data_IF_276472956879
#
_entry.id   IF_276472956879
#
_cell.length_a   1.000
_cell.length_b   1.000
_cell.length_c   1.000
_cell.angle_alpha   90.00
_cell.angle_beta   90.00
_cell.angle_gamma   90.00
#
_symmetry.space_group_name_H-M   'P 1'
#
loop_
_entity.id
_entity.type
_entity.pdbx_description
1 polymer ?
#
# COMPACT_ATOMS: atom_id res chain seq x y z
N UNK A 1 28.39 84.00 -27.42
CA UNK A 1 28.75 82.44 -27.52
C UNK A 1 28.86 81.79 -26.42
N UNK A 2 27.66 81.10 -25.96
CA UNK A 2 27.42 80.50 -25.03
C UNK A 2 27.62 78.67 -25.34
N UNK A 3 28.92 78.22 -24.81
CA UNK A 3 28.60 76.53 -25.20
C UNK A 3 27.97 75.91 -24.43
N UNK A 4 27.34 74.68 -24.59
CA UNK A 4 26.81 74.08 -23.69
C UNK A 4 27.26 72.36 -23.67
N UNK A 5 27.76 72.26 -22.54
CA UNK A 5 28.31 70.53 -22.86
C UNK A 5 27.12 69.90 -22.19
N UNK A 6 27.12 68.90 -22.79
CA UNK A 6 25.49 67.59 -22.37
C UNK A 6 25.93 67.02 -21.22
N UNK A 7 25.94 66.80 -20.20
CA UNK A 7 26.00 65.70 -18.48
C UNK A 7 25.57 64.28 -19.30
N UNK A 8 26.39 63.48 -19.21
CA UNK A 8 26.59 62.25 -19.53
C UNK A 8 25.49 61.32 -18.10
N UNK A 9 24.30 61.17 -18.65
CA UNK A 9 23.72 60.35 -16.96
C UNK A 9 24.36 58.57 -17.47
N UNK A 10 25.43 58.47 -16.29
CA UNK A 10 25.57 57.27 -16.54
C UNK A 10 24.24 56.06 -15.50
N UNK A 11 23.84 55.48 -16.18
CA UNK A 11 22.41 54.43 -15.33
C UNK A 11 23.53 53.06 -15.16
N UNK A 12 22.83 52.96 -13.47
CA UNK A 12 23.94 51.56 -13.17
C UNK A 12 22.84 50.25 -13.12
N UNK A 13 22.93 49.61 -13.59
CA UNK A 13 21.95 48.68 -14.09
C UNK A 13 22.13 47.70 -12.73
N UNK A 14 21.07 47.81 -12.06
CA UNK A 14 21.27 46.53 -10.93
C UNK A 14 20.86 45.29 -11.55
N UNK A 15 21.41 44.47 -11.60
CA UNK A 15 21.61 42.98 -11.70
C UNK A 15 21.01 42.34 -10.39
N UNK A 16 19.62 42.52 -10.21
CA UNK A 16 18.69 41.04 -9.55
C UNK A 16 19.28 39.85 -10.19
N UNK A 17 20.15 39.12 -9.81
CA UNK A 17 20.73 38.01 -9.53
C UNK A 17 19.23 37.21 -8.25
N UNK A 18 18.32 36.81 -9.31
CA UNK A 18 17.53 35.59 -8.73
C UNK A 18 17.91 34.48 -8.86
N UNK A 19 18.41 33.61 -7.53
CA UNK A 19 18.32 32.54 -6.85
C UNK A 19 17.36 31.86 -7.34
N UNK A 20 17.47 31.56 -8.00
CA UNK A 20 16.23 29.78 -8.30
C UNK A 20 16.91 29.00 -7.46
N UNK A 21 16.29 28.75 -6.14
CA UNK A 21 15.88 28.22 -4.92
C UNK A 21 15.14 26.45 -5.61
N UNK A 22 16.12 25.44 -6.17
CA UNK A 22 15.96 24.28 -6.80
C UNK A 22 15.14 23.72 -5.07
N UNK A 23 13.80 24.41 -5.04
CA UNK A 23 13.17 23.14 -4.01
C UNK A 23 13.09 21.79 -4.06
N UNK A 24 13.93 21.04 -3.46
CA UNK A 24 13.66 19.25 -3.23
C UNK A 24 12.12 18.69 -3.41
N UNK A 25 11.78 17.68 -3.50
CA UNK A 25 10.46 17.20 -3.25
C UNK A 25 9.82 17.42 -1.77
N UNK A 26 9.08 18.33 -1.83
CA UNK A 26 8.12 18.42 -0.58
C UNK A 26 7.96 16.78 0.24
N UNK A 27 7.93 16.81 2.07
CA UNK A 27 7.73 15.59 2.62
C UNK A 27 6.46 15.04 1.84
N UNK A 28 5.16 15.54 1.78
CA UNK A 28 3.79 15.27 1.03
C UNK A 28 4.34 13.88 -0.61
N UNK A 29 5.37 15.18 -0.92
CA UNK A 29 5.55 14.64 -2.27
C UNK A 29 6.45 13.15 -2.30
N UNK A 30 7.47 13.20 -1.28
CA UNK A 30 8.33 12.21 -1.00
C UNK A 30 7.60 10.77 -0.72
N UNK A 31 6.24 11.36 0.50
CA UNK A 31 5.58 10.06 1.08
C UNK A 31 4.55 9.22 -0.44
N UNK A 32 4.07 10.04 -0.74
CA UNK A 32 3.28 9.66 -2.47
C UNK A 32 3.97 8.83 -3.19
N UNK A 33 5.50 9.06 -3.12
CA UNK A 33 6.30 8.43 -4.14
C UNK A 33 6.73 6.82 -3.44
N UNK A 34 6.60 6.96 -2.24
CA UNK A 34 7.46 5.72 -1.30
C UNK A 34 5.92 4.62 -1.60
N UNK A 35 4.85 5.19 -0.84
CA UNK A 35 3.39 4.56 -1.03
C UNK A 35 3.10 3.84 -2.92
N UNK A 36 3.73 5.13 -3.56
CA UNK A 36 3.35 4.08 -5.14
C UNK A 36 4.70 2.69 -5.11
N UNK A 37 5.63 3.44 -4.97
CA UNK A 37 6.75 2.06 -4.74
C UNK A 37 6.61 0.84 -4.77
N UNK A 38 5.61 1.46 -2.91
CA UNK A 38 5.32 -0.33 -2.35
C UNK A 38 4.32 -0.81 -3.07
N UNK A 39 2.98 0.07 -3.43
CA UNK A 39 1.96 -0.42 -4.45
C UNK A 39 2.54 -1.34 -5.58
N UNK A 40 3.69 -0.29 -6.31
CA UNK A 40 4.42 -1.51 -7.30
C UNK A 40 5.11 -2.68 -6.88
N UNK A 41 5.45 -2.86 -5.79
CA UNK A 41 6.18 -3.93 -5.36
C UNK A 41 4.39 -5.19 -4.68
N UNK A 42 3.45 -4.37 -4.40
CA UNK A 42 2.25 -5.25 -4.07
C UNK A 42 2.11 -6.07 -5.53
N UNK A 43 2.22 -5.41 -6.63
CA UNK A 43 2.01 -6.14 -8.73
C UNK A 43 2.87 -7.17 -8.24
N UNK A 44 4.01 -7.06 -8.02
CA UNK A 44 5.04 -8.17 -8.16
C UNK A 44 4.50 -9.21 -7.53
N UNK A 45 3.34 -9.28 -7.14
CA UNK A 45 2.73 -10.87 -6.74
C UNK A 45 1.68 -11.42 -7.57
N UNK A 46 2.08 -10.25 -8.98
CA UNK A 46 0.71 -10.82 -10.12
C UNK A 46 0.98 -12.31 -10.43
N UNK A 47 0.41 -13.45 -10.68
CA UNK A 47 0.26 -14.55 -10.75
C UNK A 47 0.03 -15.67 -10.05
N UNK A 48 -0.07 -16.88 -9.87
CA UNK A 48 0.10 -18.10 -9.64
C UNK A 48 0.12 -18.66 -8.21
N UNK A 49 0.22 -18.91 -7.12
CA UNK A 49 1.19 -18.99 -5.57
C UNK A 49 0.20 -20.75 -5.06
N UNK A 50 1.38 -21.18 -4.48
CA UNK A 50 0.71 -22.45 -3.62
C UNK A 50 1.59 -22.28 -2.27
N UNK A 51 0.52 -22.80 -1.41
CA UNK A 51 1.16 -22.77 -0.09
C UNK A 51 0.36 -23.39 0.89
N UNK A 52 0.62 -23.10 2.57
CA UNK A 52 0.18 -23.72 3.38
C UNK A 52 -0.50 -22.58 4.49
N UNK A 53 -1.25 -22.98 5.33
CA UNK A 53 -1.08 -22.04 6.79
C UNK A 53 -1.71 -23.01 8.09
N UNK A 54 -2.43 -22.87 9.15
CA UNK A 54 -2.28 -23.92 10.17
C UNK A 54 -3.65 -25.09 9.77
N UNK A 55 -4.27 -25.34 9.01
CA UNK A 55 -5.59 -25.49 8.69
C UNK A 55 -5.14 -26.75 6.80
N UNK A 56 -4.09 -26.33 6.23
CA UNK A 56 -3.68 -27.40 5.43
C UNK A 56 -3.38 -26.65 4.30
N UNK A 57 -3.54 -26.90 2.67
CA UNK A 57 -2.91 -26.27 1.59
C UNK A 57 -3.92 -25.14 1.45
N UNK A 58 -3.49 -23.95 0.66
CA UNK A 58 -3.79 -23.11 -0.14
C UNK A 58 -3.37 -22.04 -0.84
N UNK A 59 -4.59 -22.00 -2.35
CA UNK A 59 -3.54 -21.52 -3.12
C UNK A 59 -4.09 -19.71 -3.55
N UNK A 60 -3.56 -19.19 -3.58
CA UNK A 60 -3.87 -17.80 -3.89
C UNK A 60 -3.32 -17.32 -5.59
N UNK A 61 -3.98 -16.12 -5.66
CA UNK A 61 -3.77 -15.61 -7.58
C UNK A 61 -4.24 -14.44 -7.15
N UNK A 62 -3.34 -13.64 -7.68
CA UNK A 62 -2.80 -12.10 -7.84
C UNK A 62 -3.02 -11.53 -9.28
N UNK A 63 -4.11 -10.77 -9.51
CA UNK A 63 -4.12 -9.93 -11.20
C UNK A 63 -4.28 -8.57 -10.78
N UNK A 64 -3.85 -8.09 -11.99
CA UNK A 64 -4.20 -6.91 -11.49
C UNK A 64 -5.58 -6.20 -12.61
N UNK A 65 -6.01 -4.90 -11.60
CA UNK A 65 -7.55 -5.11 -11.95
C UNK A 65 -8.08 -3.47 -12.19
N UNK A 66 -9.16 -3.05 -12.43
CA UNK A 66 -9.65 -1.54 -12.55
C UNK A 66 -8.57 -0.40 -13.03
N UNK A 67 -8.11 -0.61 -14.88
CA UNK A 67 -7.37 -0.08 -15.25
C UNK A 67 -6.05 0.16 -14.75
N UNK A 68 -5.59 -0.90 -13.77
CA UNK A 68 -4.25 -0.67 -13.20
C UNK A 68 -4.09 -0.35 -11.69
N UNK A 69 -5.48 0.11 -11.25
CA UNK A 69 -5.72 1.01 -10.02
C UNK A 69 -5.17 -0.04 -8.79
N UNK A 70 -5.78 -1.23 -8.77
CA UNK A 70 -6.22 -1.98 -7.83
C UNK A 70 -5.81 -3.09 -8.25
N UNK A 71 -4.70 -4.29 -6.80
CA UNK A 71 -4.54 -5.86 -7.18
C UNK A 71 -5.65 -6.25 -6.19
N UNK A 72 -6.09 -7.10 -6.86
CA UNK A 72 -6.97 -8.23 -6.67
C UNK A 72 -6.34 -9.42 -6.40
N UNK A 73 -6.21 -9.94 -4.83
CA UNK A 73 -6.24 -11.53 -4.23
C UNK A 73 -7.25 -12.47 -4.92
N UNK A 74 -7.05 -13.61 -5.16
CA UNK A 74 -8.03 -14.53 -4.94
C UNK A 74 -7.21 -15.53 -4.00
N UNK A 75 -7.57 -15.61 -2.50
CA UNK A 75 -7.50 -16.89 -1.82
C UNK A 75 -8.43 -18.14 -1.41
N UNK A 76 -7.77 -19.31 -1.75
CA UNK A 76 -8.42 -20.22 -1.45
C UNK A 76 -8.02 -21.14 -0.91
N UNK A 77 -8.32 -21.47 0.38
CA UNK A 77 -8.14 -22.44 1.32
C UNK A 77 -8.91 -23.83 1.19
N UNK A 78 -8.23 -25.16 1.49
CA UNK A 78 -8.88 -26.34 1.00
C UNK A 78 -10.02 -26.26 1.93
N UNK A 79 -10.45 -26.29 2.72
CA UNK A 79 -11.26 -26.28 4.08
C UNK A 79 -12.55 -24.86 3.86
N UNK A 80 -12.18 -23.70 3.27
CA UNK A 80 -12.92 -22.40 3.40
C UNK A 80 -13.26 -22.39 2.17
N UNK A 81 -14.37 -20.84 1.69
CA UNK A 81 -15.03 -20.67 1.21
C UNK A 81 -13.97 -19.42 -0.08
N UNK A 82 -13.93 -19.34 -1.20
CA UNK A 82 -12.58 -18.75 -1.34
C UNK A 82 -13.06 -17.19 -1.11
N UNK A 83 -11.64 -16.60 -0.81
CA UNK A 83 -12.16 -15.01 0.03
C UNK A 83 -11.21 -14.05 -1.17
N UNK A 84 -11.67 -12.86 -1.19
CA UNK A 84 -11.13 -11.97 -2.34
C UNK A 84 -10.55 -10.53 -1.35
N UNK A 85 -9.27 -10.06 -1.54
CA UNK A 85 -8.73 -9.38 -0.96
C UNK A 85 -8.39 -8.29 -1.79
N UNK A 86 -9.00 -6.58 -2.32
CA UNK A 86 -8.99 -5.53 -2.90
C UNK A 86 -7.56 -4.59 -2.21
N UNK A 87 -6.26 -4.75 -2.76
CA UNK A 87 -4.68 -3.96 -2.32
C UNK A 87 -5.35 -2.33 -3.27
N UNK A 88 -5.07 -1.52 -2.81
CA UNK A 88 -5.24 0.09 -3.59
C UNK A 88 -4.48 1.02 -2.97
N UNK A 89 -3.75 2.26 -3.65
CA UNK A 89 -3.51 3.19 -3.06
C UNK A 89 -4.56 4.22 -2.41
N UNK A 90 -4.33 4.72 -0.90
CA UNK A 90 -4.67 5.78 -0.41
C UNK A 90 -3.85 6.83 0.04
N UNK A 91 -3.00 7.67 -0.77
CA UNK A 91 -2.62 8.74 -0.59
C UNK A 91 -1.34 8.46 -0.12
N UNK A 92 -0.57 8.83 0.81
CA UNK A 92 0.59 8.04 1.55
C UNK A 92 0.26 6.10 2.23
N UNK A 93 -0.45 5.95 2.29
CA UNK A 93 -1.17 4.81 2.50
C UNK A 93 -1.14 3.49 1.59
N UNK A 94 -1.26 2.46 1.92
CA UNK A 94 -2.10 0.92 1.15
C UNK A 94 -2.64 0.84 1.92
N UNK A 95 -4.12 0.64 0.99
CA UNK A 95 -5.58 0.19 1.54
C UNK A 95 -5.84 -1.21 1.05
N UNK A 96 -6.43 -2.29 2.24
CA UNK A 96 -6.77 -3.42 1.82
C UNK A 96 -8.32 -3.01 2.21
N UNK A 97 -9.08 -4.02 1.12
CA UNK A 97 -10.48 -4.65 1.88
C UNK A 97 -10.89 -5.97 1.40
N UNK A 98 -11.04 -6.36 2.72
CA UNK A 98 -10.90 -8.25 2.85
C UNK A 98 -12.35 -8.78 2.82
N UNK A 99 -12.83 -9.57 1.57
CA UNK A 99 -13.88 -10.03 1.51
C UNK A 99 -14.01 -11.53 2.18
N UNK A 100 -14.22 -11.92 3.49
CA UNK A 100 -13.99 -12.49 4.43
C UNK A 100 -15.26 -13.75 4.07
N UNK A 101 -15.23 -14.77 4.27
CA UNK A 101 -15.39 -16.35 4.14
C UNK A 101 -17.13 -16.14 4.92
N UNK A 102 -16.67 -15.41 6.20
CA UNK A 102 -17.67 -14.94 7.30
C UNK A 102 -18.70 -14.00 6.78
N UNK A 103 -18.61 -13.84 5.83
CA UNK A 103 -19.45 -12.91 5.39
C UNK A 103 -19.49 -11.06 5.85
N UNK A 104 -18.38 -10.67 6.52
CA UNK A 104 -18.64 -9.36 6.74
C UNK A 104 -16.67 -8.97 5.70
N UNK A 105 -16.17 -7.78 5.88
CA UNK A 105 -15.68 -6.94 5.08
C UNK A 105 -14.83 -6.04 5.90
N UNK A 106 -13.88 -6.67 6.38
CA UNK A 106 -13.00 -5.48 6.86
C UNK A 106 -11.90 -4.80 6.50
N UNK A 107 -11.95 -3.85 6.05
CA UNK A 107 -11.12 -2.48 5.19
C UNK A 107 -10.04 -2.32 6.28
N UNK A 108 -8.78 -2.34 5.80
CA UNK A 108 -7.26 -1.92 6.64
C UNK A 108 -6.58 -1.19 6.00
N UNK A 109 -5.67 -0.53 6.49
CA UNK A 109 -4.66 0.16 5.99
C UNK A 109 -3.32 0.39 6.39
N UNK A 110 -2.58 0.51 6.41
CA UNK A 110 -0.98 0.57 6.49
C UNK A 110 -0.83 2.24 7.29
N UNK A 111 0.62 2.31 8.26
CA UNK A 111 0.90 3.41 8.46
C UNK A 111 1.07 4.48 7.41
N UNK A 112 1.57 5.32 6.99
CA UNK A 112 2.13 6.13 6.14
C UNK A 112 3.59 4.94 5.87
N UNK A 113 3.77 4.91 4.20
CA UNK A 113 4.97 4.37 3.70
C UNK A 113 5.86 5.40 3.82
N UNK A 114 7.12 5.05 4.91
CA UNK A 114 8.24 5.71 5.22
C UNK A 114 9.67 4.90 4.13
N UNK A 115 8.86 3.52 4.71
CA UNK A 115 10.26 3.13 4.12
C UNK A 115 9.69 1.57 3.62
N UNK A 116 10.58 1.32 2.28
CA UNK A 116 10.29 -0.38 1.79
C UNK A 116 11.41 -1.63 2.18
N UNK A 117 10.87 -2.00 3.20
CA UNK A 117 11.57 -2.81 4.14
C UNK A 117 11.13 -4.46 4.26
N UNK A 118 9.82 -4.67 3.02
CA UNK A 118 9.78 -6.06 2.58
C UNK A 118 8.43 -6.71 3.27
N UNK A 119 7.90 -5.80 4.39
CA UNK A 119 6.66 -6.02 5.10
C UNK A 119 6.12 -4.49 4.80
N UNK A 120 4.68 -5.03 5.19
CA UNK A 120 3.16 -3.88 4.85
C UNK A 120 2.81 -4.60 6.52
N UNK A 121 2.26 -3.50 7.12
CA UNK A 121 1.65 -3.70 8.13
C UNK A 121 0.40 -2.70 8.06
N UNK A 122 -0.91 -3.45 7.62
CA UNK A 122 -2.43 -3.47 7.48
C UNK A 122 -3.41 -3.70 9.12
N UNK A 123 -3.68 -2.69 9.75
CA UNK A 123 -4.69 -2.42 10.62
C UNK A 123 -6.08 -2.27 10.38
N UNK A 124 -7.41 -2.91 10.88
CA UNK A 124 -8.70 -3.11 10.54
C UNK A 124 -9.09 -1.26 11.11
N UNK A 125 -9.78 -0.25 10.42
CA UNK A 125 -10.24 0.82 10.45
C UNK A 125 -11.87 0.87 10.26
N UNK A 126 -12.19 0.20 9.73
CA UNK A 126 -13.88 -0.25 9.22
C UNK A 126 -13.94 -1.57 9.01
N UNK A 127 -15.48 -2.26 9.49
CA UNK A 127 -15.67 -3.63 8.94
C UNK A 127 -17.48 -3.23 8.53
N UNK A 128 -18.08 -3.45 7.13
CA UNK A 128 -19.27 -3.90 7.01
C UNK A 128 -19.35 -5.07 6.82
N UNK A 129 -21.00 -5.82 6.69
CA UNK A 129 -21.77 -6.83 6.94
C UNK A 129 -21.50 -7.31 8.12
N UNK A 130 -21.14 -6.62 9.26
CA UNK A 130 -21.29 -7.30 10.33
C UNK A 130 -22.77 -7.58 10.88
N UNK A 131 -23.22 -8.54 11.75
CA UNK A 131 -24.46 -8.76 12.01
C UNK A 131 -24.38 -8.10 13.51
N UNK A 132 -23.58 -8.33 14.15
CA UNK A 132 -23.53 -8.31 15.83
C UNK A 132 -21.69 -7.24 15.84
N UNK A 133 -21.72 -6.05 16.63
CA UNK A 133 -20.70 -5.73 17.12
C UNK A 133 -19.59 -6.73 18.03
N UNK A 134 -19.86 -8.00 18.21
CA UNK A 134 -19.09 -9.07 18.73
C UNK A 134 -18.91 -10.40 17.65
N UNK A 135 -19.37 -9.96 16.47
CA UNK A 135 -18.90 -10.91 15.48
C UNK A 135 -17.91 -11.35 14.89
N UNK A 136 -16.97 -12.60 15.04
CA UNK A 136 -15.47 -12.25 14.48
C UNK A 136 -15.54 -12.12 13.17
N UNK A 137 -13.99 -11.15 13.05
CA UNK A 137 -13.70 -10.58 12.24
C UNK A 137 -11.86 -10.37 11.94
N UNK A 138 -11.45 -10.42 10.43
CA UNK A 138 -10.19 -9.52 10.49
C UNK A 138 -9.55 -8.44 11.02
N UNK A 139 -8.83 -8.00 12.15
CA UNK A 139 -8.31 -7.09 12.26
C UNK A 139 -6.80 -6.61 12.35
N UNK A 140 -5.55 -7.49 11.42
CA UNK A 140 -4.42 -7.09 11.04
C UNK A 140 -4.23 -8.06 10.13
N UNK A 141 -3.41 -8.06 9.32
CA UNK A 141 -2.82 -8.29 8.26
C UNK A 141 -0.93 -8.44 8.11
N UNK A 142 0.11 -8.74 8.39
CA UNK A 142 1.52 -8.34 8.31
C UNK A 142 1.71 -9.17 6.62
N UNK A 143 1.96 -8.58 5.70
CA UNK A 143 2.41 -9.51 4.44
C UNK A 143 3.69 -8.86 4.24
N UNK A 144 5.19 -10.03 4.23
CA UNK A 144 6.59 -9.79 4.18
C UNK A 144 6.80 -10.70 2.79
N UNK A 145 7.69 -9.93 1.91
CA UNK A 145 7.99 -10.31 0.93
C UNK A 145 9.40 -10.21 0.88
N UNK A 146 10.03 -11.80 1.07
CA UNK A 146 11.74 -12.01 1.34
C UNK A 146 12.09 -11.76 -0.49
N UNK A 147 12.00 -12.48 -1.27
CA UNK A 147 12.07 -12.22 -2.91
C UNK A 147 10.67 -12.67 -3.41
N UNK A 148 11.26 -12.62 -4.92
CA UNK A 148 10.48 -12.72 -6.11
C UNK A 148 9.18 -13.79 -5.98
N UNK A 149 10.17 -14.68 -5.08
CA UNK A 149 9.29 -16.17 -5.49
C UNK A 149 8.45 -16.77 -3.80
N UNK A 150 8.83 -15.72 -2.88
CA UNK A 150 8.01 -16.51 -1.50
C UNK A 150 7.84 -15.27 -0.90
N UNK A 151 6.18 -15.28 -0.19
CA UNK A 151 6.00 -14.06 0.57
C UNK A 151 4.76 -15.33 1.88
N UNK A 152 4.79 -14.45 2.78
CA UNK A 152 4.18 -14.85 3.68
C UNK A 152 2.81 -13.99 4.07
N UNK A 153 1.77 -14.51 4.54
CA UNK A 153 0.36 -13.28 4.91
C UNK A 153 0.39 -14.02 6.78
N UNK A 154 0.65 -13.15 7.63
CA UNK A 154 0.26 -13.41 9.27
C UNK A 154 -1.13 -12.24 9.24
N UNK A 155 -2.37 -13.31 9.19
CA UNK A 155 -3.67 -12.68 9.52
C UNK A 155 -3.95 -12.66 10.70
N UNK A 156 -4.57 -12.08 11.49
CA UNK A 156 -5.14 -11.82 12.72
C UNK A 156 -6.87 -11.48 12.62
N UNK A 157 -7.11 -12.75 13.39
CA UNK A 157 -8.54 -12.73 13.38
C UNK A 157 -9.20 -12.56 15.15
N UNK A 158 -9.88 -11.87 15.51
CA UNK A 158 -10.27 -11.15 16.60
C UNK A 158 -11.83 -11.87 16.39
N UNK A 159 -12.31 -12.48 17.69
CA UNK A 159 -13.84 -13.53 17.67
C UNK A 159 -13.96 -13.22 19.59
N UNK A 160 -14.96 -12.57 19.92
CA UNK A 160 -15.27 -12.56 21.67
C UNK A 160 -14.26 -12.13 22.01
N UNK A 161 -13.25 -11.11 21.93
CA UNK A 161 -12.40 -9.99 22.27
C UNK A 161 -11.09 -11.09 22.51
N UNK A 162 -11.02 -12.38 21.51
CA UNK A 162 -10.10 -13.03 21.62
C UNK A 162 -9.44 -12.97 20.04
N UNK A 163 -7.99 -12.83 20.00
CA UNK A 163 -6.99 -12.62 18.89
C UNK A 163 -6.37 -13.81 18.61
N UNK A 164 -6.57 -14.10 17.36
CA UNK A 164 -5.82 -15.43 17.27
C UNK A 164 -4.72 -15.44 15.93
N UNK A 165 -3.61 -15.09 15.60
CA UNK A 165 -3.27 -15.04 14.08
C UNK A 165 -2.76 -16.52 13.64
N UNK A 166 -3.27 -16.75 12.04
CA UNK A 166 -2.74 -17.46 11.32
C UNK A 166 -1.23 -17.06 10.03
N UNK A 167 -0.97 -18.19 10.14
CA UNK A 167 0.23 -17.67 8.89
C UNK A 167 0.23 -18.92 7.62
N UNK A 168 0.35 -18.02 6.85
CA UNK A 168 0.24 -18.61 5.11
C UNK A 168 1.54 -18.46 4.71
N UNK A 169 2.04 -19.23 4.01
CA UNK A 169 3.21 -19.34 3.40
C UNK A 169 3.61 -19.71 1.96
N UNK A 170 3.72 -18.92 0.97
CA UNK A 170 3.86 -19.30 0.05
C UNK A 170 5.05 -18.84 -1.28
N UNK A 171 4.84 -20.21 -2.27
CA UNK A 171 5.81 -19.96 -2.76
C UNK A 171 4.96 -19.67 -4.67
N UNK A 172 5.79 -19.09 -5.36
CA UNK A 172 5.18 -18.66 -6.98
C UNK A 172 5.15 -20.56 -7.30
N UNK A 173 3.78 -20.30 -8.33
CA UNK A 173 3.56 -21.58 -9.01
C UNK A 173 4.72 -21.48 -10.27
N UNK A 174 5.47 -22.37 -10.79
CA UNK A 174 5.78 -22.08 -12.05
C UNK A 174 5.69 -22.38 -13.12
#
# INVERSE_FOLDING_TARGET
MKNHVPARILAAGLLLGGLLGAGGPSRAGNLKAKSAAAFERLISLVGEWEGTNSSGQVKATYTLVSGGTALMERLQPTNEAEMITLYSLDGDHLLITHYCSGGNQPSMRTGAITELNGAFSFKVFQVTGMKTTEEGHMTALILTMPDKDHFTQQWTFKDKGKEQSDLFKFTRKS
#
